data_IF_295034442050
#
_entry.id   IF_295034442050
#
_cell.length_a   1.000
_cell.length_b   1.000
_cell.length_c   1.000
_cell.angle_alpha   90.00
_cell.angle_beta   90.00
_cell.angle_gamma   90.00
#
_symmetry.space_group_name_H-M   'P 1'
#
loop_
_entity.id
_entity.type
_entity.pdbx_description
1 polymer ?
#
# COMPACT_ATOMS: atom_id res chain seq x y z
N UNK A 1 -4.19 5.62 -36.26
CA UNK A 1 -4.92 4.09 -36.15
C UNK A 1 -5.95 3.88 -36.13
N UNK A 2 -6.13 1.96 -36.62
CA UNK A 2 -7.33 1.56 -36.27
C UNK A 2 -7.16 0.75 -35.66
N UNK A 3 -7.85 -0.38 -34.81
CA UNK A 3 -8.36 -1.00 -33.37
C UNK A 3 -7.05 -1.95 -34.07
N UNK A 4 -6.97 -2.54 -35.18
CA UNK A 4 -5.92 -3.95 -35.46
C UNK A 4 -4.43 -3.57 -35.68
N UNK A 5 -4.34 -2.17 -35.85
CA UNK A 5 -2.92 -1.11 -35.88
C UNK A 5 -2.65 -1.30 -34.90
N UNK A 6 -3.21 -1.20 -33.47
CA UNK A 6 -2.92 -0.57 -32.27
C UNK A 6 -2.31 -1.71 -31.32
N UNK A 7 -3.30 -2.81 -31.62
CA UNK A 7 -3.32 -4.56 -31.26
C UNK A 7 -1.92 -4.61 -31.61
N UNK A 8 -1.97 -4.40 -32.89
CA UNK A 8 -0.63 -5.16 -33.40
C UNK A 8 1.08 -4.65 -33.07
N UNK A 9 0.77 -3.17 -32.41
CA UNK A 9 1.58 -2.59 -31.90
C UNK A 9 1.93 -2.94 -30.09
N UNK A 10 0.61 -3.10 -29.68
CA UNK A 10 0.99 -4.06 -28.60
C UNK A 10 1.05 -5.18 -28.30
N UNK A 11 1.02 -6.22 -29.48
CA UNK A 11 1.65 -7.52 -29.58
C UNK A 11 2.78 -7.15 -29.55
N UNK A 12 3.32 -6.36 -30.33
CA UNK A 12 5.15 -6.27 -31.24
C UNK A 12 5.92 -5.39 -29.93
N UNK A 13 5.33 -4.40 -29.37
CA UNK A 13 6.12 -4.15 -27.81
C UNK A 13 5.90 -5.27 -27.09
N UNK A 14 5.07 -6.57 -26.63
CA UNK A 14 4.94 -7.09 -26.20
C UNK A 14 6.28 -8.10 -26.09
N UNK A 15 6.30 -8.64 -27.58
CA UNK A 15 7.20 -9.69 -27.99
C UNK A 15 8.58 -9.24 -28.00
N UNK A 16 8.55 -7.63 -28.41
CA UNK A 16 9.97 -7.50 -28.79
C UNK A 16 10.40 -6.44 -27.85
N UNK A 17 9.87 -5.51 -27.74
CA UNK A 17 10.26 -4.41 -26.98
C UNK A 17 10.77 -5.23 -25.28
N UNK A 18 9.68 -5.74 -24.88
CA UNK A 18 9.60 -6.04 -23.32
C UNK A 18 9.95 -7.86 -23.47
N UNK A 19 9.77 -8.86 -24.61
CA UNK A 19 10.32 -9.80 -24.38
C UNK A 19 9.64 -10.67 -23.10
N UNK A 20 8.16 -10.41 -22.96
CA UNK A 20 7.53 -10.94 -22.43
C UNK A 20 6.78 -11.98 -22.10
N UNK A 21 6.97 -12.77 -21.19
CA UNK A 21 7.13 -14.75 -21.06
C UNK A 21 6.13 -15.05 -20.94
N UNK A 22 4.82 -14.71 -20.96
CA UNK A 22 3.35 -14.95 -20.96
C UNK A 22 2.63 -14.42 -22.27
N UNK A 23 2.86 -15.10 -23.34
CA UNK A 23 2.36 -14.49 -24.37
C UNK A 23 1.19 -15.17 -25.39
N UNK A 24 1.00 -16.62 -24.39
CA UNK A 24 0.20 -17.78 -24.76
C UNK A 24 -1.51 -17.43 -24.62
N UNK A 25 -2.09 -17.09 -25.41
CA UNK A 25 -3.47 -17.08 -25.37
C UNK A 25 -3.88 -15.27 -25.82
N UNK A 26 -2.41 -14.56 -25.92
CA UNK A 26 -2.67 -13.08 -26.11
C UNK A 26 -4.06 -13.13 -27.22
N UNK A 27 -4.82 -12.13 -27.03
CA UNK A 27 -6.00 -11.64 -28.10
C UNK A 27 -6.50 -10.53 -27.06
N UNK A 28 -7.96 -10.02 -27.58
CA UNK A 28 -8.18 -8.50 -27.51
C UNK A 28 -9.22 -9.40 -25.64
N UNK A 29 -9.86 -10.66 -25.51
CA UNK A 29 -10.23 -10.94 -24.50
C UNK A 29 -9.65 -11.32 -23.48
N UNK A 30 -8.34 -11.50 -24.02
CA UNK A 30 -7.30 -11.84 -23.05
C UNK A 30 -7.53 -10.72 -21.63
N UNK A 31 -7.48 -11.13 -20.05
CA UNK A 31 -6.75 -10.25 -19.36
C UNK A 31 -5.85 -10.11 -18.90
N UNK A 32 -5.42 -8.42 -18.54
CA UNK A 32 -4.08 -8.21 -18.76
C UNK A 32 -3.15 -8.93 -17.30
N UNK A 33 -4.08 -8.42 -16.27
CA UNK A 33 -3.28 -9.33 -14.68
C UNK A 33 -3.21 -10.38 -14.56
N UNK A 34 -4.35 -11.21 -14.83
CA UNK A 34 -4.91 -12.86 -15.01
C UNK A 34 -4.48 -13.80 -15.84
N UNK A 35 -4.68 -13.35 -17.87
CA UNK A 35 -4.18 -13.78 -18.21
C UNK A 35 -3.02 -13.85 -18.94
N UNK A 36 -1.89 -12.56 -18.93
CA UNK A 36 -0.65 -11.87 -19.00
C UNK A 36 0.08 -11.76 -18.12
N UNK A 37 -0.64 -11.77 -17.18
CA UNK A 37 0.33 -11.31 -16.23
C UNK A 37 1.07 -9.98 -15.96
N UNK A 38 0.25 -9.32 -16.72
CA UNK A 38 0.82 -7.63 -16.68
C UNK A 38 0.04 -6.57 -15.45
N UNK A 39 1.13 -6.84 -14.71
CA UNK A 39 0.74 -5.06 -13.33
C UNK A 39 0.79 -4.26 -13.76
N UNK A 40 0.50 -3.03 -12.77
CA UNK A 40 0.56 -1.80 -13.33
C UNK A 40 1.52 -1.12 -14.06
N UNK A 41 3.26 -1.60 -13.57
CA UNK A 41 3.41 -0.75 -13.51
C UNK A 41 4.26 -1.44 -15.44
N UNK A 42 4.11 -2.78 -15.45
CA UNK A 42 4.65 -3.72 -16.99
C UNK A 42 3.12 -2.40 -18.19
N UNK A 43 2.06 -2.61 -17.28
CA UNK A 43 0.91 -1.34 -18.28
C UNK A 43 1.90 0.08 -18.70
N UNK A 44 2.32 0.80 -17.83
CA UNK A 44 3.11 1.96 -17.54
C UNK A 44 4.22 1.14 -18.47
N UNK A 45 4.53 0.42 -18.80
CA UNK A 45 6.19 0.42 -19.85
C UNK A 45 5.52 0.14 -21.35
N UNK A 46 4.61 -0.41 -21.31
CA UNK A 46 3.31 -0.52 -22.44
C UNK A 46 3.57 0.36 -23.13
N UNK A 47 2.48 1.42 -22.31
CA UNK A 47 2.19 2.56 -22.64
C UNK A 47 3.55 3.55 -23.06
N UNK A 48 4.53 3.28 -22.44
CA UNK A 48 5.68 4.50 -23.05
C UNK A 48 6.49 3.69 -23.63
N UNK A 49 6.51 2.48 -24.23
CA UNK A 49 7.00 1.84 -25.93
C UNK A 49 6.04 1.98 -26.63
N UNK A 50 4.68 2.17 -26.40
CA UNK A 50 3.79 2.83 -27.67
C UNK A 50 4.02 4.50 -27.62
N UNK A 51 4.57 4.78 -26.87
CA UNK A 51 4.69 6.44 -27.64
C UNK A 51 5.82 6.84 -27.78
N UNK A 52 6.55 6.03 -27.41
CA UNK A 52 8.62 6.23 -28.25
C UNK A 52 8.17 5.30 -29.72
N UNK A 53 7.94 4.04 -29.97
CA UNK A 53 7.76 3.30 -31.09
C UNK A 53 6.91 3.73 -31.87
N UNK A 54 5.87 4.27 -31.76
CA UNK A 54 4.55 4.09 -32.40
C UNK A 54 3.95 5.44 -32.89
N UNK A 55 4.43 6.56 -31.45
CA UNK A 55 4.00 8.08 -31.92
C UNK A 55 2.63 8.01 -30.67
N UNK A 56 2.07 6.96 -29.91
CA UNK A 56 0.72 6.67 -29.57
C UNK A 56 0.96 7.11 -28.23
N UNK A 57 0.80 8.53 -27.80
CA UNK A 57 0.89 9.13 -26.44
C UNK A 57 -0.57 8.70 -25.49
N UNK A 58 -0.46 8.01 -24.34
CA UNK A 58 -1.61 7.63 -23.64
C UNK A 58 -1.79 9.02 -23.12
N UNK A 59 -3.41 9.40 -22.83
CA UNK A 59 -3.62 10.78 -22.26
C UNK A 59 -3.58 10.38 -20.68
N UNK A 60 -3.19 11.06 -19.94
CA UNK A 60 -3.17 11.10 -18.56
C UNK A 60 -3.45 10.65 -17.97
N UNK A 61 -5.08 10.99 -18.26
CA UNK A 61 -6.24 10.67 -16.93
C UNK A 61 -6.42 8.74 -17.61
N UNK A 62 -5.54 8.51 -18.65
CA UNK A 62 -6.13 7.28 -18.99
C UNK A 62 -4.85 6.11 -18.43
N UNK A 63 -3.76 6.98 -18.00
CA UNK A 63 -2.66 6.25 -16.91
C UNK A 63 -3.29 6.28 -15.57
N UNK A 64 -4.11 7.41 -15.24
CA UNK A 64 -5.03 7.36 -13.84
C UNK A 64 -5.87 6.25 -13.86
N UNK A 65 -6.72 5.66 -14.59
CA UNK A 65 -8.13 4.64 -14.50
C UNK A 65 -7.36 3.43 -14.72
N UNK A 66 -7.37 2.39 -13.55
CA UNK A 66 -7.12 1.35 -13.37
C UNK A 66 -8.20 0.34 -13.95
N UNK A 67 -9.10 0.88 -14.92
CA UNK A 67 -10.55 0.00 -15.48
C UNK A 67 -9.98 -0.67 -16.82
N UNK A 68 -8.80 -0.72 -16.90
CA UNK A 68 -8.26 -1.38 -18.43
C UNK A 68 -7.81 -3.07 -17.66
N UNK A 69 -9.40 -3.60 -18.03
CA UNK A 69 -8.95 -4.85 -17.59
C UNK A 69 -8.28 -6.24 -18.91
N UNK A 70 -8.43 -5.83 -20.25
CA UNK A 70 -8.47 -6.44 -21.04
C UNK A 70 -7.33 -6.01 -22.25
N UNK A 71 -6.87 -6.64 -23.01
CA UNK A 71 -6.03 -5.98 -24.07
C UNK A 71 -6.91 -5.44 -25.32
N UNK A 72 -8.57 -5.52 -25.07
CA UNK A 72 -9.55 -4.50 -26.10
C UNK A 72 -9.34 -3.22 -25.23
N UNK A 73 -9.25 -3.26 -23.49
CA UNK A 73 -9.85 -2.14 -22.89
C UNK A 73 -8.62 -0.88 -23.51
N UNK A 74 -7.49 -2.00 -23.66
CA UNK A 74 -5.90 -1.27 -23.90
C UNK A 74 -5.71 -0.49 -24.88
N UNK A 75 -6.10 -1.50 -26.07
CA UNK A 75 -6.42 -0.59 -27.30
C UNK A 75 -7.30 -0.01 -27.49
N UNK A 76 -8.00 0.42 -27.22
CA UNK A 76 -9.55 1.65 -27.01
C UNK A 76 -9.04 2.49 -26.59
N UNK A 77 -7.78 2.79 -25.69
CA UNK A 77 -7.43 3.68 -24.69
C UNK A 77 -6.38 5.16 -25.98
N UNK A 78 -6.26 4.72 -26.87
CA UNK A 78 -5.47 5.15 -28.65
C UNK A 78 -7.05 5.19 -29.98
N UNK A 79 -7.96 5.01 -29.39
CA UNK A 79 -8.88 4.94 -30.51
C UNK A 79 -9.75 6.50 -30.59
N UNK A 80 -10.00 6.90 -31.21
CA UNK A 80 -10.56 8.38 -31.36
C UNK A 80 -12.31 8.19 -30.14
N UNK A 81 -12.22 8.43 -28.99
CA UNK A 81 -13.52 8.70 -28.26
C UNK A 81 -14.07 9.88 -28.76
N UNK A 82 -15.30 9.60 -29.12
CA UNK A 82 -16.64 10.53 -28.50
C UNK A 82 -16.33 10.71 -27.19
N UNK A 83 -16.31 11.79 -26.69
CA UNK A 83 -16.64 12.31 -25.59
C UNK A 83 -17.59 11.10 -25.26
N UNK A 84 -17.46 10.84 -23.96
CA UNK A 84 -18.07 9.55 -23.23
C UNK A 84 -17.77 9.78 -21.71
N UNK A 85 -18.00 11.15 -20.99
CA UNK A 85 -18.03 11.12 -19.44
C UNK A 85 -18.40 9.75 -18.75
N UNK A 86 -17.61 9.39 -18.64
CA UNK A 86 -17.21 8.12 -17.87
C UNK A 86 -16.49 8.37 -16.47
N UNK A 87 -17.36 8.90 -15.32
CA UNK A 87 -17.01 9.41 -14.06
C UNK A 87 -16.78 7.72 -13.46
N UNK A 88 -15.40 7.87 -13.17
CA UNK A 88 -15.25 6.51 -12.24
C UNK A 88 -15.89 7.02 -10.79
N UNK A 89 -17.11 5.72 -10.72
CA UNK A 89 -17.98 5.45 -9.49
C UNK A 89 -17.72 4.16 -9.06
N UNK A 90 -16.68 4.30 -7.70
CA UNK A 90 -16.75 3.57 -6.65
C UNK A 90 -18.18 3.48 -6.70
N UNK A 91 -18.46 2.26 -5.62
CA UNK A 91 -20.10 2.30 -5.45
C UNK A 91 -19.93 2.77 -4.24
N UNK A 92 -20.50 4.41 -3.75
CA UNK A 92 -20.65 5.25 -2.83
C UNK A 92 -21.95 4.12 -1.83
N UNK A 93 -21.54 3.51 -0.93
CA UNK A 93 -22.36 2.94 -0.35
C UNK A 93 -22.28 3.59 1.05
N UNK A 94 -22.98 5.39 1.14
CA UNK A 94 -23.34 5.84 1.82
C UNK A 94 -24.61 5.53 2.98
N UNK A 95 -24.40 5.22 3.80
CA UNK A 95 -25.07 4.85 5.08
C UNK A 95 -25.70 6.26 5.37
N UNK A 96 -27.82 5.92 5.41
CA UNK A 96 -28.66 7.12 5.19
C UNK A 96 -28.82 7.64 6.46
N UNK A 97 -27.70 7.73 7.14
CA UNK A 97 -27.83 8.55 8.09
C UNK A 97 -27.06 9.76 8.03
N UNK A 98 -27.39 10.98 8.16
CA UNK A 98 -26.47 12.35 8.06
C UNK A 98 -25.15 12.69 9.49
N UNK A 99 -25.12 11.38 10.14
CA UNK A 99 -24.11 11.59 11.41
C UNK A 99 -23.24 10.23 10.78
N UNK A 100 -21.81 10.60 9.99
CA UNK A 100 -21.24 9.43 10.68
C UNK A 100 -20.34 9.37 9.04
N UNK A 101 -19.19 8.99 9.35
CA UNK A 101 -18.32 8.74 7.65
C UNK A 101 -18.48 7.07 8.00
N UNK A 102 -19.18 6.68 6.47
CA UNK A 102 -20.15 5.18 6.60
C UNK A 102 -20.10 4.61 8.08
N UNK A 103 -21.68 3.33 7.08
CA UNK A 103 -21.92 2.60 8.45
C UNK A 103 -21.02 0.94 7.98
N UNK A 104 -21.53 0.28 8.51
CA UNK A 104 -20.45 -1.33 9.04
C UNK A 104 -20.07 -1.49 7.47
N UNK A 105 -20.84 -0.64 6.30
CA UNK A 105 -20.61 -1.45 4.81
C UNK A 105 -19.15 -0.54 4.24
N UNK A 106 -18.03 -0.31 5.08
CA UNK A 106 -16.72 0.06 4.49
C UNK A 106 -16.19 -0.40 3.48
N UNK A 107 -15.28 -0.17 2.48
CA UNK A 107 -14.73 -0.48 1.27
C UNK A 107 -12.64 0.04 2.00
N UNK A 108 -13.03 -1.29 2.67
CA UNK A 108 -11.57 -1.22 3.44
C UNK A 108 -10.43 -1.34 2.31
N UNK A 109 -9.40 0.37 2.53
CA UNK A 109 -8.73 -0.08 1.51
C UNK A 109 -7.44 -0.71 2.42
N UNK A 110 -6.58 -1.59 2.38
CA UNK A 110 -5.77 -2.21 2.73
C UNK A 110 -4.24 -1.94 2.11
N UNK A 111 -3.46 -1.58 2.24
CA UNK A 111 -2.28 -0.74 2.10
C UNK A 111 -0.73 -1.26 2.52
N UNK A 112 -0.53 -2.32 3.75
CA UNK A 112 0.38 -2.81 4.20
C UNK A 112 -0.11 -4.59 4.77
N UNK A 113 0.74 -5.36 3.82
CA UNK A 113 0.38 -6.56 4.29
C UNK A 113 0.42 -7.16 5.77
N UNK A 114 1.40 -7.04 6.52
CA UNK A 114 1.39 -6.71 8.13
C UNK A 114 0.03 -6.29 8.81
N UNK A 115 0.26 -5.31 8.44
CA UNK A 115 -0.63 -4.12 9.40
C UNK A 115 -2.26 -5.12 9.11
N UNK A 116 -2.66 -5.46 7.92
CA UNK A 116 -4.12 -5.27 7.04
C UNK A 116 -4.47 -7.05 7.73
N UNK A 117 -3.04 -7.88 8.37
CA UNK A 117 -2.86 -9.09 8.93
C UNK A 117 -3.48 -9.03 10.63
N UNK A 118 -2.85 -7.94 11.11
CA UNK A 118 -2.72 -8.23 12.73
C UNK A 118 -4.48 -7.23 12.96
N UNK A 119 -4.81 -6.57 11.67
CA UNK A 119 -6.29 -5.53 12.12
C UNK A 119 -7.15 -6.82 11.48
N UNK A 120 -7.63 -7.68 10.97
CA UNK A 120 -8.17 -8.40 10.43
C UNK A 120 -9.14 -9.26 11.60
N UNK A 121 -9.01 -9.55 12.55
CA UNK A 121 -9.73 -10.03 13.55
C UNK A 121 -10.16 -8.78 14.36
N UNK A 122 -9.57 -7.45 14.87
CA UNK A 122 -10.19 -6.91 15.55
C UNK A 122 -11.29 -6.04 14.51
N UNK A 123 -11.73 -6.19 13.25
CA UNK A 123 -13.07 -6.02 13.05
C UNK A 123 -14.09 -7.20 13.21
N UNK A 124 -13.46 -8.07 13.23
CA UNK A 124 -14.48 -9.78 13.51
C UNK A 124 -15.05 -9.11 14.60
N UNK A 125 -14.20 -8.45 16.11
CA UNK A 125 -14.81 -8.32 17.05
C UNK A 125 -15.25 -6.50 17.49
N UNK A 126 -15.44 -6.40 16.61
CA UNK A 126 -15.92 -4.73 16.34
C UNK A 126 -15.42 -3.78 16.88
N UNK A 127 -14.25 -3.84 17.29
CA UNK A 127 -13.18 -2.94 17.20
C UNK A 127 -12.73 -2.06 16.30
N UNK A 128 -12.43 -0.52 16.50
CA UNK A 128 -11.74 0.37 15.56
C UNK A 128 -10.44 -0.17 15.01
N UNK A 129 -9.99 -0.69 13.95
CA UNK A 129 -8.87 -0.69 13.15
C UNK A 129 -8.11 0.18 12.44
N UNK A 130 -9.05 1.17 12.11
CA UNK A 130 -8.38 2.42 11.59
C UNK A 130 -7.08 3.17 11.63
N UNK A 131 -7.28 3.45 13.28
CA UNK A 131 -5.43 4.17 14.11
C UNK A 131 -4.68 3.15 13.88
N UNK A 132 -4.42 2.35 13.69
CA UNK A 132 -3.33 1.25 13.43
C UNK A 132 -3.17 1.40 11.77
N UNK A 133 -3.51 1.89 10.86
CA UNK A 133 -3.19 2.97 9.56
C UNK A 133 -2.08 3.91 10.23
N UNK A 134 -2.43 4.94 10.98
CA UNK A 134 -1.69 5.77 11.20
C UNK A 134 0.03 5.40 10.73
N UNK A 135 0.49 4.59 10.78
CA UNK A 135 1.76 4.12 11.12
C UNK A 135 1.84 4.00 9.34
N UNK A 136 1.14 3.84 7.97
CA UNK A 136 1.34 3.26 7.00
C UNK A 136 2.06 4.20 5.95
N UNK A 137 1.09 5.20 6.53
CA UNK A 137 1.24 6.29 5.20
C UNK A 137 3.09 7.08 4.49
N UNK A 138 3.25 7.13 5.42
CA UNK A 138 5.15 7.25 6.23
C UNK A 138 5.95 5.67 6.63
N UNK A 139 5.01 5.18 6.57
CA UNK A 139 5.58 3.75 7.24
C UNK A 139 7.39 3.83 6.17
N UNK A 140 8.34 2.69 7.08
CA UNK A 140 9.72 2.92 6.40
C UNK A 140 10.06 2.32 5.08
N UNK A 141 10.75 3.00 4.72
CA UNK A 141 11.43 1.96 3.01
C UNK A 141 12.72 2.56 3.41
N UNK A 142 14.00 2.07 2.33
CA UNK A 142 15.02 2.95 1.98
C UNK A 142 15.63 3.08 0.96
N UNK A 143 16.62 4.00 1.07
CA UNK A 143 17.43 4.11 -0.13
C UNK A 143 19.01 3.69 -0.69
N UNK A 144 19.19 2.70 -1.65
CA UNK A 144 20.16 2.01 -1.78
C UNK A 144 21.50 2.80 -1.30
N UNK A 145 23.03 2.53 -1.17
CA UNK A 145 23.76 3.42 -2.14
C UNK A 145 23.77 3.68 -3.55
N UNK A 146 23.10 2.79 -4.55
CA UNK A 146 23.07 3.20 -6.03
C UNK A 146 21.99 4.11 -6.05
N UNK A 147 20.98 5.09 -4.89
CA UNK A 147 19.92 5.47 -5.10
C UNK A 147 18.72 5.03 -5.56
N UNK A 148 18.64 3.62 -5.12
CA UNK A 148 17.56 3.10 -5.40
C UNK A 148 16.40 3.44 -4.24
N UNK A 149 15.12 3.46 -4.52
CA UNK A 149 14.02 3.26 -3.80
C UNK A 149 13.71 1.78 -3.44
N UNK A 150 13.75 0.97 -1.95
CA UNK A 150 13.63 -0.22 -1.76
C UNK A 150 12.45 -0.27 -0.48
N UNK A 151 11.35 -0.50 -1.04
CA UNK A 151 10.18 -1.01 -0.66
C UNK A 151 10.11 -2.05 1.09
N UNK A 152 11.44 -2.86 0.74
CA UNK A 152 11.92 -3.65 1.60
C UNK A 152 13.65 -3.50 1.54
N UNK A 153 14.11 -3.58 2.86
CA UNK A 153 15.64 -3.97 3.14
C UNK A 153 15.78 -4.44 4.84
N UNK A 154 16.56 -5.24 4.74
CA UNK A 154 17.27 -5.88 5.70
C UNK A 154 16.97 -5.74 7.48
N UNK A 155 17.06 -3.92 7.16
CA UNK A 155 16.74 -2.89 8.12
C UNK A 155 15.10 -2.57 8.54
N UNK A 156 14.87 -2.88 7.73
CA UNK A 156 12.99 -2.62 8.38
C UNK A 156 12.62 -3.87 8.51
N UNK A 157 12.29 -3.51 10.04
CA UNK A 157 11.78 -4.33 10.89
C UNK A 157 10.22 -3.91 11.36
N UNK A 158 9.83 -5.43 11.77
CA UNK A 158 8.06 -4.94 12.18
C UNK A 158 7.80 -4.90 13.99
N UNK A 159 8.89 -4.46 14.47
CA UNK A 159 8.95 -4.51 15.51
C UNK A 159 8.18 -3.00 16.30
N UNK A 160 8.03 -1.87 15.23
CA UNK A 160 7.80 -0.67 15.55
C UNK A 160 6.06 -1.26 15.86
N UNK A 161 5.73 -2.08 14.36
CA UNK A 161 3.99 -1.80 14.15
C UNK A 161 4.00 -3.22 15.63
N UNK A 162 4.62 -4.11 15.84
CA UNK A 162 4.19 -5.14 17.37
C UNK A 162 3.96 -4.57 18.19
N UNK A 163 5.06 -3.52 18.79
CA UNK A 163 4.91 -3.18 19.80
C UNK A 163 3.98 -2.21 20.46
N UNK A 164 3.78 -1.36 19.06
CA UNK A 164 2.37 -0.42 19.02
C UNK A 164 1.04 -1.52 18.84
N UNK A 165 1.23 -2.23 18.12
CA UNK A 165 -0.20 -3.30 18.22
C UNK A 165 -0.19 -3.67 19.32
N UNK A 166 0.69 -4.16 20.20
CA UNK A 166 -0.35 -4.71 22.18
C UNK A 166 -0.08 -3.77 22.88
N UNK A 167 0.55 -2.31 22.81
CA UNK A 167 -0.03 -1.12 23.78
C UNK A 167 -1.05 -0.51 23.07
N UNK A 168 -1.70 -0.25 22.15
CA UNK A 168 -3.04 0.06 21.30
C UNK A 168 -3.86 -1.04 22.13
N UNK A 169 -3.90 -2.54 21.41
CA UNK A 169 -4.97 -2.97 21.16
C UNK A 169 -4.80 -4.36 22.44
N UNK A 170 -3.94 -4.45 23.07
CA UNK A 170 -3.20 -5.64 23.60
C UNK A 170 -3.09 -6.99 23.29
N UNK A 171 -3.05 -7.08 22.06
CA UNK A 171 -2.66 -8.43 21.33
C UNK A 171 -1.09 -9.05 21.52
N UNK A 172 -0.51 -9.53 22.28
CA UNK A 172 0.38 -9.89 21.97
C UNK A 172 0.70 -10.52 19.95
N UNK A 173 2.05 -9.90 19.79
CA UNK A 173 2.65 -10.40 18.51
C UNK A 173 3.54 -11.00 18.44
N UNK A 174 4.11 -12.02 17.97
CA UNK A 174 5.12 -13.07 18.88
C UNK A 174 5.85 -13.37 17.33
N UNK A 175 6.81 -13.27 16.84
CA UNK A 175 7.59 -14.01 16.01
C UNK A 175 8.32 -14.91 16.19
N UNK A 176 7.79 -15.81 14.92
CA UNK A 176 8.33 -17.12 15.11
C UNK A 176 9.22 -17.48 14.45
N UNK A 177 9.54 -17.01 13.69
CA UNK A 177 10.79 -17.33 12.07
C UNK A 177 12.12 -17.18 12.85
N UNK A 178 13.05 -17.43 12.61
CA UNK A 178 14.37 -17.61 13.25
C UNK A 178 15.80 -17.64 12.24
N UNK A 179 15.89 -16.48 12.20
CA UNK A 179 17.01 -16.14 11.12
C UNK A 179 18.62 -16.83 11.16
N UNK A 180 18.60 -17.10 12.55
CA UNK A 180 20.07 -18.40 12.61
C UNK A 180 19.75 -19.60 12.26
N UNK A 181 18.22 -20.21 12.63
CA UNK A 181 17.64 -21.17 11.97
C UNK A 181 17.49 -21.87 10.93
N UNK A 182 17.69 -23.02 10.27
CA UNK A 182 17.83 -23.40 8.82
C UNK A 182 16.51 -23.18 7.95
N UNK A 183 16.09 -22.78 6.74
CA UNK A 183 14.63 -22.77 6.24
C UNK A 183 13.83 -23.84 6.48
N UNK A 184 14.41 -25.28 6.46
CA UNK A 184 13.74 -26.46 6.80
C UNK A 184 13.00 -26.05 8.26
N UNK A 185 13.60 -26.00 9.05
CA UNK A 185 13.85 -26.04 10.55
C UNK A 185 12.44 -24.87 10.75
N UNK A 186 12.75 -23.69 10.24
CA UNK A 186 11.62 -22.70 10.41
C UNK A 186 10.42 -23.31 9.80
N UNK A 187 10.19 -24.20 8.65
CA UNK A 187 9.25 -24.34 8.07
C UNK A 187 8.62 -25.55 9.05
N UNK A 188 9.21 -26.19 9.92
CA UNK A 188 8.70 -27.41 11.12
C UNK A 188 8.12 -26.79 11.99
N UNK A 189 8.63 -25.44 12.67
CA UNK A 189 8.11 -24.62 13.50
C UNK A 189 6.77 -24.30 12.70
N UNK A 190 6.48 -23.71 11.79
CA UNK A 190 5.39 -23.01 10.75
C UNK A 190 4.32 -24.34 11.00
N UNK A 191 4.46 -25.53 10.43
CA UNK A 191 3.61 -26.43 10.47
C UNK A 191 3.07 -26.94 11.63
N UNK A 192 3.57 -27.01 13.21
CA UNK A 192 3.30 -27.07 14.22
C UNK A 192 2.23 -26.17 14.78
N UNK A 193 2.89 -24.94 13.98
CA UNK A 193 1.95 -23.46 14.69
C UNK A 193 0.38 -24.00 14.01
N UNK A 194 0.29 -24.06 12.68
CA UNK A 194 -0.79 -23.85 11.73
C UNK A 194 -1.18 -25.10 12.19
N UNK A 195 -1.13 -26.31 12.66
CA UNK A 195 -1.60 -27.42 13.32
C UNK A 195 -2.39 -27.21 14.69
N UNK A 196 -1.82 -26.66 15.65
CA UNK A 196 -2.02 -26.15 16.80
C UNK A 196 -2.91 -24.83 17.13
N UNK A 197 -2.72 -24.18 15.76
CA UNK A 197 -3.77 -22.83 15.95
C UNK A 197 -5.03 -22.90 16.69
N UNK A 198 -4.98 -22.00 17.34
CA UNK A 198 -6.37 -21.72 18.22
C UNK A 198 -7.68 -21.29 17.86
N UNK A 199 -8.94 -21.26 17.71
CA UNK A 199 -9.80 -20.77 17.12
C UNK A 199 -9.76 -19.47 16.80
N UNK A 200 -9.20 -18.81 17.54
CA UNK A 200 -9.08 -17.55 17.96
C UNK A 200 -7.89 -16.64 17.69
N UNK A 201 -6.57 -17.74 17.07
CA UNK A 201 -4.84 -17.79 16.99
C UNK A 201 -5.28 -17.47 15.13
N UNK A 202 -4.07 -16.49 15.05
CA UNK A 202 -3.62 -16.71 13.55
C UNK A 202 -2.24 -16.59 13.41
N UNK A 203 -1.79 -17.83 12.31
CA UNK A 203 -0.41 -17.87 11.99
C UNK A 203 -0.66 -17.36 10.54
N UNK A 204 0.51 -16.03 10.90
CA UNK A 204 1.56 -15.08 9.81
C UNK A 204 2.59 -15.77 9.25
N UNK A 205 2.56 -15.69 8.30
CA UNK A 205 3.83 -16.10 7.00
C UNK A 205 3.68 -15.08 6.08
N UNK A 206 5.32 -14.65 6.22
CA UNK A 206 5.81 -14.34 5.07
C UNK A 206 6.42 -15.42 3.64
N UNK A 207 5.87 -14.89 2.49
CA UNK A 207 5.86 -16.00 1.49
C UNK A 207 6.69 -14.82 0.17
N UNK A 208 6.97 -15.66 -0.83
CA UNK A 208 6.86 -15.45 -2.00
C UNK A 208 6.09 -14.98 -2.92
N UNK A 209 5.22 -14.33 -3.21
CA UNK A 209 3.66 -14.32 -3.49
C UNK A 209 4.05 -14.31 -5.25
N UNK A 210 5.69 -13.54 -5.78
CA UNK A 210 5.68 -14.74 -7.62
C UNK A 210 5.70 -16.16 -7.27
N UNK A 211 5.43 -16.60 -6.28
CA UNK A 211 5.30 -18.35 -6.91
C UNK A 211 4.12 -18.89 -6.41
N UNK A 212 2.90 -18.05 -5.96
CA UNK A 212 1.50 -18.49 -5.93
C UNK A 212 0.49 -17.70 -7.38
N UNK A 213 0.66 -18.16 -8.28
CA UNK A 213 0.23 -17.66 -9.39
C UNK A 213 -1.39 -17.96 -9.71
N UNK A 214 -2.12 -18.30 -8.79
CA UNK A 214 -3.42 -18.92 -8.54
C UNK A 214 -4.03 -17.63 -8.25
N UNK A 215 -3.34 -16.09 -7.66
CA UNK A 215 -3.85 -15.22 -6.94
C UNK A 215 -3.64 -14.43 -8.29
N UNK A 216 -4.78 -13.40 -8.02
CA UNK A 216 -5.06 -11.92 -8.66
C UNK A 216 -3.86 -10.98 -8.24
N UNK A 217 -2.46 -10.80 -8.84
CA UNK A 217 -1.65 -10.35 -8.18
C UNK A 217 -1.19 -8.88 -8.87
N UNK A 218 -1.77 -7.85 -8.02
CA UNK A 218 -1.43 -6.34 -8.54
C UNK A 218 -0.38 -6.44 -8.96
N UNK A 219 0.75 -6.79 -8.29
CA UNK A 219 2.31 -6.46 -8.42
C UNK A 219 3.06 -7.39 -9.07
N UNK A 220 3.58 -8.21 -10.26
CA UNK A 220 3.71 -9.37 -10.55
C UNK A 220 5.58 -9.41 -10.54
N UNK A 221 5.83 -8.43 -9.36
CA UNK A 221 7.26 -8.44 -9.15
C UNK A 221 8.15 -9.94 -8.71
N UNK A 222 9.14 -9.85 -8.97
CA UNK A 222 9.99 -10.92 -8.32
C UNK A 222 11.30 -10.27 -7.98
N UNK A 223 11.81 -10.74 -6.85
CA UNK A 223 10.67 -11.38 -5.95
C UNK A 223 9.71 -10.47 -5.35
N UNK A 224 8.50 -11.09 -4.79
CA UNK A 224 7.88 -10.09 -4.17
C UNK A 224 7.06 -10.75 -2.72
N UNK A 225 7.90 -10.33 -1.62
CA UNK A 225 8.02 -10.75 -0.21
C UNK A 225 6.12 -10.40 0.40
N UNK A 226 5.55 -11.16 0.48
CA UNK A 226 3.96 -10.66 1.23
C UNK A 226 3.87 -11.68 2.50
N UNK A 227 3.06 -10.75 3.29
CA UNK A 227 2.54 -11.24 4.58
C UNK A 227 1.45 -12.26 4.25
N UNK A 228 0.53 -13.04 4.43
CA UNK A 228 -0.93 -13.86 5.24
C UNK A 228 -0.23 -14.90 5.71
N UNK A 229 -2.03 -14.91 5.95
CA UNK A 229 -2.38 -15.93 7.02
C UNK A 229 -2.82 -17.78 6.70
N UNK A 230 -2.34 -18.69 7.34
CA UNK A 230 -2.45 -20.07 7.26
C UNK A 230 -3.61 -20.37 8.27
N UNK A 231 -4.20 -21.72 7.79
CA UNK A 231 -5.00 -22.64 8.22
C UNK A 231 -5.24 -23.75 7.31
N UNK A 232 -4.94 -24.95 8.45
CA UNK A 232 -5.59 -26.08 7.53
C UNK A 232 -7.48 -26.28 7.52
N UNK A 233 -6.99 -26.80 6.48
CA UNK A 233 -8.37 -27.39 5.63
C UNK A 233 -8.66 -28.79 6.07
N UNK A 234 -10.21 -29.42 5.81
CA UNK A 234 -10.29 -30.54 6.39
C UNK A 234 -9.43 -31.25 5.09
N UNK A 235 -8.89 -31.14 4.00
CA UNK A 235 -8.08 -32.03 3.31
C UNK A 235 -6.35 -31.50 3.66
N UNK A 236 -5.87 -32.72 4.11
CA UNK A 236 -4.44 -32.32 4.35
C UNK A 236 -3.74 -32.00 3.30
N UNK A 237 -3.92 -31.83 1.79
CA UNK A 237 -3.06 -31.74 0.97
C UNK A 237 -3.63 -30.00 0.27
N UNK A 238 -4.51 -29.26 1.27
CA UNK A 238 -4.71 -28.03 0.85
C UNK A 238 -4.56 -27.10 2.33
N UNK A 239 -4.22 -26.08 2.12
CA UNK A 239 -4.22 -25.08 2.97
C UNK A 239 -5.28 -24.30 2.38
N UNK A 240 -5.85 -23.44 3.99
CA UNK A 240 -7.05 -22.30 3.48
C UNK A 240 -5.42 -20.96 4.08
N UNK A 241 -5.51 -20.08 3.16
CA UNK A 241 -4.99 -18.99 2.60
C UNK A 241 -5.61 -18.15 2.51
N UNK A 242 -5.52 -16.89 3.71
CA UNK A 242 -6.01 -15.65 4.21
C UNK A 242 -5.03 -14.42 4.11
N UNK A 243 -5.66 -13.95 2.44
CA UNK A 243 -4.94 -12.30 2.54
C UNK A 243 -5.78 -11.43 2.92
N UNK A 244 -5.98 -10.83 3.97
CA UNK A 244 -6.87 -9.57 3.63
C UNK A 244 -6.38 -8.37 2.95
N UNK A 245 -5.18 -7.69 2.63
CA UNK A 245 -4.65 -6.77 2.05
C UNK A 245 -5.45 -7.21 0.52
N UNK A 246 -4.77 -8.49 -0.11
CA UNK A 246 -5.61 -8.70 -1.76
C UNK A 246 -6.93 -8.74 -1.38
N UNK A 247 -7.46 -8.83 -0.24
CA UNK A 247 -8.94 -9.36 0.25
C UNK A 247 -9.21 -10.51 -0.40
N UNK A 248 -8.70 -11.58 -0.64
CA UNK A 248 -8.45 -12.84 -0.75
C UNK A 248 -8.36 -13.92 0.34
N UNK A 249 -9.52 -15.12 -0.35
CA UNK A 249 -9.47 -15.91 0.68
C UNK A 249 -9.76 -17.56 0.20
N UNK A 250 -9.16 -18.36 0.17
CA UNK A 250 -9.53 -19.94 -0.50
C UNK A 250 -8.37 -20.82 0.07
N UNK A 251 -8.52 -21.86 -1.14
CA UNK A 251 -7.86 -23.22 -0.24
C UNK A 251 -6.51 -23.15 -1.28
N UNK A 252 -5.68 -23.64 -1.32
CA UNK A 252 -4.12 -23.51 -1.74
C UNK A 252 -3.77 -24.95 -1.62
N UNK A 253 -2.94 -25.65 -2.82
CA UNK A 253 -2.24 -26.66 -2.41
C UNK A 253 -1.02 -26.52 -1.50
N UNK A 254 -0.85 -27.36 -0.58
CA UNK A 254 -0.10 -26.81 0.46
C UNK A 254 1.25 -27.28 -0.20
N UNK A 255 1.74 -27.80 -0.86
CA UNK A 255 3.27 -27.98 -1.51
C UNK A 255 3.56 -26.67 -2.54
N UNK A 256 2.61 -25.96 -3.06
CA UNK A 256 2.28 -24.70 -3.50
C UNK A 256 3.32 -23.46 -2.55
N UNK A 257 2.53 -23.45 -1.80
CA UNK A 257 2.66 -22.79 -0.54
C UNK A 257 3.83 -22.58 0.15
N UNK A 258 3.92 -24.09 0.49
CA UNK A 258 5.83 -24.36 0.93
C UNK A 258 6.76 -24.08 -0.38
N UNK A 259 6.44 -24.13 -0.99
CA UNK A 259 7.25 -23.82 -2.33
C UNK A 259 7.61 -22.37 -2.39
N UNK A 260 6.63 -21.54 -2.07
CA UNK A 260 7.18 -20.06 -2.07
C UNK A 260 7.42 -19.78 -0.67
N UNK A 261 7.25 -20.07 0.42
CA UNK A 261 7.89 -20.12 1.64
C UNK A 261 9.39 -20.45 1.82
N UNK A 262 9.42 -21.34 0.95
CA UNK A 262 10.98 -21.69 0.72
C UNK A 262 12.16 -21.13 -0.16
N UNK A 263 11.38 -19.96 -1.08
CA UNK A 263 12.32 -19.02 -1.60
C UNK A 263 13.31 -18.27 -0.40
N UNK A 264 14.50 -17.86 -1.10
CA UNK A 264 15.40 -17.71 -0.52
C UNK A 264 15.32 -16.30 -0.03
N UNK A 265 14.23 -15.45 -0.53
CA UNK A 265 14.14 -14.05 -1.02
C UNK A 265 13.15 -13.63 0.25
N UNK A 266 12.46 -14.39 0.96
CA UNK A 266 11.82 -14.18 1.99
C UNK A 266 12.04 -15.40 3.45
N UNK A 267 11.27 -14.46 4.37
CA UNK A 267 11.70 -15.23 5.93
C UNK A 267 11.23 -14.14 6.71
N UNK A 268 10.26 -14.90 7.66
CA UNK A 268 9.78 -13.75 8.68
C UNK A 268 7.98 -15.01 8.96
N UNK A 269 7.36 -14.82 10.31
CA UNK A 269 6.24 -14.83 10.77
C UNK A 269 5.89 -14.41 11.84
N UNK A 270 4.84 -14.51 12.42
CA UNK A 270 4.14 -14.34 13.55
C UNK A 270 3.08 -14.87 13.86
N UNK A 271 2.76 -14.97 15.18
CA UNK A 271 1.31 -15.32 16.00
C UNK A 271 0.98 -14.48 16.81
N UNK A 272 -0.59 -14.17 16.46
CA UNK A 272 -1.02 -13.81 17.38
C UNK A 272 -2.71 -14.06 18.14
N UNK A 273 -3.50 -13.98 18.93
CA UNK A 273 -4.38 -14.28 19.03
C UNK A 273 -5.25 -12.85 19.36
N UNK A 274 -6.60 -13.04 18.45
CA UNK A 274 -6.88 -11.67 18.22
C UNK A 274 -7.71 -11.66 19.83
N UNK A 275 -8.74 -13.02 20.43
CA UNK A 275 -9.43 -12.52 21.71
C UNK A 275 -8.37 -12.27 23.27
N UNK A 276 -7.63 -11.70 22.93
CA UNK A 276 -6.82 -10.83 23.77
C UNK A 276 -6.72 -9.22 23.44
N UNK A 277 -7.73 -9.11 22.43
CA UNK A 277 -8.18 -7.62 21.87
C UNK A 277 -8.62 -6.66 22.70
N UNK A 278 -8.58 -5.35 22.93
CA UNK A 278 -9.35 -4.35 23.50
C UNK A 278 -9.45 -2.96 23.02
N UNK A 279 -10.20 -2.08 22.96
CA UNK A 279 -10.18 -1.10 22.63
C UNK A 279 -8.77 -0.13 22.93
N UNK A 280 -8.29 0.65 21.94
CA UNK A 280 -7.45 1.47 22.24
C UNK A 280 -7.80 2.55 23.43
N UNK A 281 -6.58 3.05 24.53
CA UNK A 281 -7.41 3.73 25.06
C UNK A 281 -6.74 5.86 23.98
N UNK A 282 -7.50 6.52 24.72
CA UNK A 282 -7.04 8.16 23.57
C UNK A 282 -5.79 8.42 23.77
N UNK A 283 -4.95 8.45 24.94
CA UNK A 283 -3.64 8.64 25.07
C UNK A 283 -2.93 7.31 24.23
N UNK A 284 -2.67 6.68 24.29
CA UNK A 284 -2.05 5.69 23.69
C UNK A 284 -2.51 5.67 21.86
N UNK A 285 -3.46 6.33 21.38
CA UNK A 285 -3.90 6.53 19.96
C UNK A 285 -3.04 7.83 19.75
N UNK A 286 -3.47 8.85 20.83
CA UNK A 286 -2.41 9.97 20.62
C UNK A 286 -0.75 9.80 20.41
N UNK A 287 -0.24 9.26 21.26
CA UNK A 287 1.24 9.15 21.36
C UNK A 287 1.12 7.91 20.33
N UNK A 288 0.24 7.05 19.70
CA UNK A 288 1.02 6.84 18.35
C UNK A 288 0.85 7.27 17.09
N UNK A 289 -0.41 8.07 16.82
CA UNK A 289 0.05 9.43 16.20
C UNK A 289 0.96 10.22 15.94
N UNK A 290 0.92 10.82 17.25
CA UNK A 290 2.56 11.65 17.07
C UNK A 290 4.22 10.28 16.86
N UNK A 291 4.30 9.26 16.97
CA UNK A 291 5.25 8.53 16.91
C UNK A 291 5.20 8.59 14.88
N UNK A 292 4.17 8.41 14.63
CA UNK A 292 3.38 8.07 13.21
C UNK A 292 3.74 9.20 11.84
N UNK A 293 3.51 10.19 12.67
CA UNK A 293 2.68 11.71 11.86
C UNK A 293 4.06 12.48 11.80
N UNK A 294 4.98 12.36 10.48
CA UNK A 294 5.64 13.50 9.97
C UNK A 294 5.44 14.77 9.47
N UNK A 295 4.80 15.62 10.30
CA UNK A 295 4.35 16.89 9.90
C UNK A 295 4.80 17.90 8.77
N UNK A 296 6.38 17.78 8.80
CA UNK A 296 6.93 19.09 8.20
C UNK A 296 7.63 18.64 6.67
N UNK A 297 7.77 17.33 6.61
CA UNK A 297 8.15 16.59 5.61
C UNK A 297 7.41 15.39 4.78
N UNK A 298 8.07 15.25 3.65
CA UNK A 298 7.28 14.51 2.51
C UNK A 298 8.09 13.57 2.25
N UNK A 299 8.42 12.07 3.36
CA UNK A 299 9.88 11.36 2.90
C UNK A 299 9.66 10.63 1.65
N UNK A 300 8.72 10.22 1.07
CA UNK A 300 8.44 9.27 0.18
C UNK A 300 9.08 10.43 -1.60
N UNK A 301 8.43 11.52 -1.48
CA UNK A 301 8.83 12.99 -2.08
C UNK A 301 9.89 13.38 -2.21
N UNK A 302 10.50 13.73 -1.17
CA UNK A 302 12.22 13.76 -0.70
C UNK A 302 13.06 12.94 -1.02
N UNK A 303 12.82 11.29 -0.87
CA UNK A 303 13.82 10.54 -1.28
C UNK A 303 13.71 10.57 -3.05
N UNK A 304 12.71 10.63 -3.59
CA UNK A 304 12.39 10.36 -5.10
C UNK A 304 13.22 11.64 -5.70
N UNK A 305 13.02 12.65 -5.02
CA UNK A 305 13.49 13.95 -5.57
C UNK A 305 15.42 13.70 -5.64
N UNK A 306 15.87 13.21 -4.59
CA UNK A 306 17.10 13.07 -4.31
C UNK A 306 17.87 11.61 -4.70
N UNK A 307 16.58 10.72 -5.69
CA UNK A 307 17.19 9.38 -6.52
C UNK A 307 17.23 10.18 -7.67
N UNK A 308 16.10 11.06 -8.05
CA UNK A 308 16.38 11.59 -9.67
C UNK A 308 17.06 13.10 -9.59
N UNK A 309 17.88 13.37 -8.60
CA UNK A 309 18.93 14.27 -8.67
C UNK A 309 20.38 13.55 -8.81
N UNK A 310 20.22 12.62 -8.50
CA UNK A 310 21.26 11.66 -8.53
C UNK A 310 21.61 10.80 -9.55
N UNK A 311 20.74 10.53 -10.39
CA UNK A 311 20.46 9.84 -11.44
C UNK A 311 20.81 10.98 -12.79
N UNK A 312 20.46 11.87 -12.38
CA UNK A 312 20.95 13.29 -13.71
C UNK A 312 22.18 13.43 -12.95
N UNK A 313 22.27 13.81 -11.87
CA UNK A 313 24.17 14.29 -11.80
C UNK A 313 25.27 12.84 -12.40
N UNK A 314 24.46 11.75 -12.43
CA UNK A 314 25.32 10.29 -12.61
C UNK A 314 26.19 10.37 -11.63
N UNK A 315 25.52 10.25 -10.17
CA UNK A 315 26.49 10.51 -8.42
C UNK A 315 26.92 9.50 -8.54
N UNK A 316 28.70 8.60 -8.08
CA UNK A 316 28.44 7.56 -7.71
C UNK A 316 29.00 6.42 -8.61
N UNK A 317 29.05 7.07 -9.94
CA UNK A 317 29.01 6.48 -11.47
C UNK A 317 27.28 5.30 -11.80
N UNK A 318 26.32 6.01 -11.05
CA UNK A 318 25.30 5.28 -11.86
C UNK A 318 24.33 6.33 -12.85
N UNK A 319 23.89 5.69 -13.86
CA UNK A 319 23.82 6.00 -14.88
C UNK A 319 22.21 6.86 -14.80
N UNK A 320 21.98 7.87 -15.62
CA UNK A 320 20.66 8.08 -16.03
C UNK A 320 19.52 7.18 -16.36
N UNK A 321 20.15 6.47 -17.02
CA UNK A 321 19.13 4.85 -17.75
C UNK A 321 18.63 4.39 -16.91
N UNK A 322 19.87 4.17 -15.68
CA UNK A 322 19.41 3.65 -14.26
C UNK A 322 17.60 4.01 -13.85
N UNK A 323 17.61 5.23 -14.15
CA UNK A 323 16.79 5.63 -12.99
C UNK A 323 15.07 4.99 -12.81
N UNK A 324 14.74 4.73 -14.23
CA UNK A 324 13.53 3.38 -14.15
C UNK A 324 13.45 2.55 -13.04
N UNK A 325 14.81 1.77 -13.51
CA UNK A 325 14.98 0.41 -12.08
C UNK A 325 15.15 1.21 -10.71
N UNK A 326 15.86 2.06 -10.70
CA UNK A 326 15.35 2.92 -9.18
C UNK A 326 14.45 3.57 -8.41
N UNK A 327 13.53 3.61 -8.94
CA UNK A 327 12.13 3.80 -9.12
C UNK A 327 10.64 2.79 -9.15
N UNK A 328 11.66 1.64 -9.55
CA UNK A 328 10.47 0.38 -9.54
C UNK A 328 9.50 0.44 -8.83
N UNK A 329 9.98 0.63 -7.50
CA UNK A 329 9.13 0.45 -6.32
C UNK A 329 8.47 1.63 -6.07
N UNK A 330 8.36 2.60 -6.40
CA UNK A 330 7.51 3.47 -6.00
C UNK A 330 5.97 3.50 -6.22
N UNK A 331 5.64 3.11 -7.28
CA UNK A 331 3.71 2.35 -6.82
C UNK A 331 3.49 1.44 -5.98
N UNK A 332 4.43 0.44 -5.10
CA UNK A 332 4.54 -0.20 -4.27
C UNK A 332 3.89 0.56 -2.85
N UNK A 333 4.57 1.72 -2.63
CA UNK A 333 4.99 2.50 -1.97
C UNK A 333 3.95 3.25 -1.50
N UNK A 334 3.35 3.83 -2.42
CA UNK A 334 2.33 4.63 -3.10
C UNK A 334 1.02 4.50 -2.67
N UNK A 335 0.39 2.75 -2.44
CA UNK A 335 -0.18 2.66 -2.00
C UNK A 335 -0.48 3.03 -0.85
N UNK A 336 0.48 3.34 0.31
CA UNK A 336 0.92 3.92 1.43
C UNK A 336 0.00 4.93 2.08
N UNK A 337 0.21 5.87 0.61
CA UNK A 337 -0.80 6.93 0.61
C UNK A 337 -2.15 6.90 1.00
N UNK A 338 -3.27 6.08 0.77
CA UNK A 338 -4.65 5.42 0.90
C UNK A 338 -4.73 5.49 2.56
N UNK A 339 -3.71 5.24 3.01
CA UNK A 339 -3.83 5.47 4.61
C UNK A 339 -4.56 6.79 5.43
N UNK A 340 -4.13 7.82 4.29
CA UNK A 340 -4.26 8.79 5.89
C UNK A 340 -6.49 8.60 4.98
N UNK A 341 -6.89 7.88 4.20
CA UNK A 341 -8.51 7.85 4.57
C UNK A 341 -8.79 7.22 5.82
N UNK A 342 -8.05 6.13 6.32
CA UNK A 342 -8.05 5.66 7.50
C UNK A 342 -8.18 6.82 8.79
N UNK A 343 -6.90 7.40 8.29
CA UNK A 343 -6.58 8.47 9.34
C UNK A 343 -8.02 9.09 9.41
N UNK A 344 -8.53 10.17 7.85
CA UNK A 344 -9.62 11.05 7.92
C UNK A 344 -10.80 10.29 8.60
N UNK A 345 -11.08 8.70 8.29
CA UNK A 345 -12.40 8.15 8.74
C UNK A 345 -12.85 7.97 10.19
N UNK A 346 -11.44 7.77 10.76
CA UNK A 346 -11.17 7.73 12.45
C UNK A 346 -11.59 8.68 12.82
N UNK A 347 -10.87 9.85 12.24
CA UNK A 347 -10.91 11.08 12.90
C UNK A 347 -12.77 11.92 12.67
N UNK A 348 -13.38 11.73 11.84
CA UNK A 348 -14.44 12.26 11.38
C UNK A 348 -15.58 11.23 12.32
N UNK A 349 -15.38 10.01 12.17
CA UNK A 349 -16.14 9.49 12.87
C UNK A 349 -16.08 9.58 14.66
N UNK A 350 -15.05 9.97 15.23
CA UNK A 350 -15.38 10.39 16.74
C UNK A 350 -15.12 11.98 16.67
N UNK A 351 -15.41 12.51 15.82
CA UNK A 351 -15.63 13.54 16.21
C UNK A 351 -16.88 14.45 15.63
N UNK A 352 -18.05 13.28 14.92
CA UNK A 352 -18.66 13.56 13.91
C UNK A 352 -19.00 14.47 13.20
N UNK A 353 -18.37 14.78 12.47
CA UNK A 353 -17.86 15.35 11.05
C UNK A 353 -18.37 15.23 10.08
N UNK A 354 -19.20 16.19 8.87
CA UNK A 354 -19.82 15.83 7.97
C UNK A 354 -19.48 14.85 6.85
N UNK A 355 -20.12 13.67 5.97
CA UNK A 355 -19.61 12.58 5.25
C UNK A 355 -19.20 13.83 3.89
N UNK A 356 -20.05 14.73 3.87
CA UNK A 356 -19.96 15.18 2.29
C UNK A 356 -18.56 16.24 2.36
N UNK A 357 -17.72 16.94 3.79
CA UNK A 357 -16.35 17.09 3.89
C UNK A 357 -15.42 16.01 3.29
N UNK A 358 -15.63 14.46 4.30
CA UNK A 358 -14.75 13.33 4.01
C UNK A 358 -14.54 12.89 2.58
N UNK A 359 -15.41 13.38 1.72
CA UNK A 359 -15.61 12.81 0.66
C UNK A 359 -14.75 13.33 -0.36
N UNK A 360 -14.35 15.20 -0.45
CA UNK A 360 -13.70 15.66 -0.72
C UNK A 360 -12.26 15.47 -0.70
N UNK A 361 -11.88 15.15 0.96
CA UNK A 361 -10.72 14.36 1.89
C UNK A 361 -10.02 13.33 0.42
N UNK A 362 -11.03 12.41 0.58
CA UNK A 362 -10.96 11.17 -0.96
C UNK A 362 -10.25 11.36 -1.56
N UNK A 363 -10.93 12.63 -2.55
CA UNK A 363 -10.51 12.73 -3.97
C UNK A 363 -9.43 13.57 -3.64
N UNK A 364 -8.88 14.01 -2.56
CA UNK A 364 -7.50 14.97 -2.11
C UNK A 364 -6.56 14.01 -2.09
N UNK A 365 -6.58 12.76 -1.63
CA UNK A 365 -5.92 11.55 -1.42
C UNK A 365 -5.81 11.02 -3.20
N UNK A 366 -6.54 10.99 -3.57
CA UNK A 366 -6.58 9.99 -5.08
C UNK A 366 -5.82 11.16 -6.03
N UNK A 367 -5.87 12.43 -5.90
CA UNK A 367 -5.23 13.51 -6.05
C UNK A 367 -3.62 12.96 -6.31
N UNK A 368 -3.47 12.98 -4.77
CA UNK A 368 -1.61 12.37 -4.71
C UNK A 368 -1.43 11.46 -4.77
N UNK A 369 -1.93 10.14 -5.00
CA UNK A 369 -2.17 8.76 -5.48
C UNK A 369 -1.34 9.10 -7.36
N UNK A 370 -2.38 9.56 -7.78
CA UNK A 370 -2.50 9.83 -9.35
C UNK A 370 -1.29 10.88 -9.29
N UNK A 371 -0.65 11.80 -8.77
CA UNK A 371 0.33 12.92 -9.20
C UNK A 371 1.32 11.82 -8.34
N UNK A 372 1.52 10.46 -7.81
CA UNK A 372 2.40 9.98 -7.54
C UNK A 372 3.00 9.12 -8.81
N UNK A 373 1.54 8.46 -9.24
CA UNK A 373 1.78 7.60 -10.40
C UNK A 373 2.32 8.16 -11.91
N UNK A 374 2.07 9.48 -12.29
CA UNK A 374 2.42 10.24 -13.34
C UNK A 374 4.16 10.49 -13.24
N UNK A 375 4.39 11.14 -11.99
CA UNK A 375 5.72 11.05 -11.90
C UNK A 375 6.42 9.71 -11.76
N UNK A 376 6.07 8.63 -11.66
CA UNK A 376 6.59 7.40 -11.68
C UNK A 376 6.86 7.45 -13.37
N UNK A 377 5.40 7.07 -13.91
CA UNK A 377 5.83 7.43 -15.50
C UNK A 377 6.64 8.79 -15.94
N UNK A 378 6.89 9.77 -15.79
CA UNK A 378 7.89 11.03 -16.05
C UNK A 378 9.59 10.33 -15.67
N UNK A 379 8.95 9.87 -14.66
CA UNK A 379 11.13 9.37 -14.72
C UNK A 379 11.71 8.05 -15.33
N UNK A 380 10.53 6.85 -15.81
CA UNK A 380 10.71 5.94 -16.47
C UNK A 380 11.20 7.04 -17.92
N UNK A 381 9.81 7.63 -18.55
CA UNK A 381 10.50 8.74 -19.86
C UNK A 381 11.38 8.80 -19.74
N UNK A 382 12.14 9.73 -18.81
CA UNK A 382 12.75 10.24 -18.92
C UNK A 382 14.71 9.57 -18.50
N UNK A 383 14.45 8.53 -17.91
CA UNK A 383 15.33 7.12 -18.20
C UNK A 383 15.58 7.01 -19.51
N UNK A 384 14.59 6.78 -19.77
CA UNK A 384 14.25 5.32 -21.54
C UNK A 384 14.81 6.27 -22.49
N UNK A 385 14.46 7.53 -22.56
CA UNK A 385 15.00 8.53 -23.75
C UNK A 385 16.27 9.39 -23.89
N UNK A 386 16.76 9.30 -22.06
CA UNK A 386 17.75 9.84 -22.06
C UNK A 386 17.59 11.57 -21.84
N UNK A 387 16.84 12.00 -22.12
CA UNK A 387 16.39 13.10 -22.70
C UNK A 387 16.30 14.27 -20.91
N UNK A 388 17.60 14.83 -21.06
CA UNK A 388 17.69 15.92 -20.18
C UNK A 388 16.74 16.57 -20.15
N UNK A 389 16.11 17.45 -21.12
CA UNK A 389 14.82 18.22 -21.49
C UNK A 389 13.87 17.53 -20.40
N UNK A 390 13.51 16.66 -20.01
CA UNK A 390 12.52 16.21 -19.67
C UNK A 390 12.78 16.46 -18.09
N UNK A 391 13.85 16.78 -17.49
CA UNK A 391 13.77 16.87 -16.11
C UNK A 391 13.22 18.04 -15.19
N UNK A 392 13.04 19.22 -15.79
CA UNK A 392 11.81 19.78 -14.99
C UNK A 392 10.82 19.78 -14.87
N UNK A 393 9.94 18.94 -15.85
CA UNK A 393 8.71 18.66 -15.55
C UNK A 393 8.86 17.44 -14.75
N UNK A 394 9.86 16.63 -14.81
CA UNK A 394 9.72 15.66 -13.65
C UNK A 394 9.72 16.18 -12.14
N UNK A 395 10.75 17.49 -12.13
CA UNK A 395 10.57 18.24 -10.67
C UNK A 395 9.07 18.86 -10.57
N UNK A 396 8.61 19.30 -11.21
CA UNK A 396 7.15 20.04 -11.05
C UNK A 396 6.15 18.97 -11.27
N UNK A 397 6.06 18.10 -11.18
CA UNK A 397 5.34 16.26 -10.71
C UNK A 397 5.99 16.17 -9.02
N UNK A 398 7.51 16.34 -9.28
CA UNK A 398 7.67 16.18 -7.75
C UNK A 398 7.38 17.03 -6.55
N UNK A 399 6.98 18.59 -7.29
CA UNK A 399 6.51 19.91 -6.25
C UNK A 399 5.27 19.74 -5.89
N UNK A 400 4.29 19.50 -7.32
CA UNK A 400 2.56 18.91 -6.89
C UNK A 400 2.50 17.90 -6.12
N UNK A 401 3.09 16.73 -5.71
CA UNK A 401 2.89 15.67 -5.28
C UNK A 401 3.03 15.91 -4.01
N UNK A 402 4.41 16.80 -3.41
CA UNK A 402 4.78 17.49 -2.13
C UNK A 402 3.54 18.47 -1.91
N UNK A 403 3.01 19.11 -2.37
CA UNK A 403 2.33 20.10 -1.98
C UNK A 403 0.57 19.60 -1.75
N UNK A 404 0.20 18.35 -2.30
CA UNK A 404 -1.09 17.65 -2.30
C UNK A 404 -0.38 17.02 -0.92
N UNK A 405 0.31 16.33 -0.55
CA UNK A 405 0.72 15.46 0.58
C UNK A 405 0.50 16.47 1.97
N UNK A 406 1.36 17.51 1.57
CA UNK A 406 1.20 18.33 2.61
C UNK A 406 0.08 19.34 2.97
N UNK A 407 -0.67 19.52 2.02
CA UNK A 407 -2.33 20.10 2.47
C UNK A 407 -3.13 18.66 3.18
N UNK A 408 -2.70 17.31 2.75
CA UNK A 408 -3.41 16.52 3.72
C UNK A 408 -3.01 16.41 4.70
N UNK A 409 -1.69 16.62 5.23
CA UNK A 409 -1.05 16.54 6.42
C UNK A 409 -1.72 18.07 7.60
N UNK A 410 -1.74 18.71 6.75
CA UNK A 410 -1.78 20.43 7.51
C UNK A 410 -3.54 19.84 7.97
N UNK A 411 -4.24 19.49 7.03
CA UNK A 411 -5.98 19.15 7.38
C UNK A 411 -5.76 18.26 8.97
N UNK A 412 -5.09 17.18 8.60
CA UNK A 412 -5.08 15.93 9.45
C UNK A 412 -4.68 16.35 11.11
N UNK A 413 -3.60 17.36 10.60
CA UNK A 413 -3.09 17.72 12.34
C UNK A 413 -4.06 18.85 12.44
N UNK A 414 -5.05 19.02 11.82
CA UNK A 414 -6.09 20.20 12.63
C UNK A 414 -7.38 19.48 13.23
N UNK A 415 -7.03 18.08 12.30
CA UNK A 415 -8.70 17.49 12.99
C UNK A 415 -8.27 16.56 14.17
N UNK A 416 -6.81 16.12 13.68
CA UNK A 416 -6.36 15.64 14.83
C UNK A 416 -6.02 16.38 16.70
N UNK A 417 -5.68 17.71 16.23
CA UNK A 417 -5.95 18.79 17.47
C UNK A 417 -7.40 18.78 17.96
N UNK A 418 -7.91 19.00 17.17
CA UNK A 418 -9.96 19.03 17.33
C UNK A 418 -9.91 17.67 18.48
N UNK A 419 -9.33 16.00 17.75
CA UNK A 419 -10.07 15.45 18.62
C UNK A 419 -9.37 15.21 19.56
N UNK A 420 -7.90 15.64 19.87
CA UNK A 420 -7.59 15.75 21.40
C UNK A 420 -7.95 16.37 22.58
N UNK A 421 -8.41 17.50 21.86
CA UNK A 421 -9.19 18.64 23.02
C UNK A 421 -10.36 18.16 23.31
N UNK A 422 -11.22 17.27 22.49
CA UNK A 422 -12.58 16.28 22.79
C UNK A 422 -11.98 15.33 23.62
N UNK A 423 -11.09 13.95 23.28
CA UNK A 423 -10.71 12.79 23.82
C UNK A 423 -10.00 12.88 24.89
N UNK A 424 -8.83 13.81 25.25
CA UNK A 424 -8.11 13.96 26.35
C UNK A 424 -8.61 15.20 27.50
N UNK A 425 -9.09 14.51 28.59
CA UNK A 425 -9.72 15.83 29.25
C UNK A 425 -8.28 16.50 29.60
N UNK A 426 -8.52 17.72 29.75
CA UNK A 426 -7.02 18.90 30.56
C UNK A 426 -7.06 18.40 31.60
N UNK A 427 -6.00 18.02 32.27
CA UNK A 427 -5.63 18.11 33.45
C UNK A 427 -5.90 19.41 34.35
N UNK A 428 -7.14 19.36 35.25
CA UNK A 428 -7.48 20.34 36.08
C UNK A 428 -6.35 20.52 37.17
N UNK A 429 -5.91 21.90 36.79
CA UNK A 429 -4.87 22.37 37.83
C UNK A 429 -5.27 21.95 39.31
N UNK A 430 -5.10 21.33 39.90
CA UNK A 430 -5.67 21.02 41.57
C UNK A 430 -4.92 22.55 42.06
N UNK A 431 -5.88 23.26 42.32
CA UNK A 431 -5.62 24.83 43.23
C UNK A 431 -5.25 23.92 44.93
N UNK A 432 -3.82 24.40 44.98
CA UNK A 432 -3.57 23.82 46.10
C UNK A 432 -5.03 25.10 47.15
N UNK A 433 -5.28 23.83 48.41
CA UNK A 433 -6.19 24.78 49.49
C UNK A 433 -5.06 25.74 49.85
N UNK A 434 -5.57 26.97 50.18
CA UNK A 434 -4.62 27.20 51.08
C UNK A 434 -4.73 26.91 52.57
N UNK A 435 -2.96 26.34 52.95
CA UNK A 435 -2.94 25.84 54.36
C UNK A 435 -3.67 26.92 55.40
N UNK A 436 -4.90 26.92 56.12
CA UNK A 436 -5.32 27.83 57.09
C UNK A 436 -4.04 27.79 58.33
N UNK A 437 -3.55 28.66 58.21
CA UNK A 437 -2.58 28.84 59.68
C UNK A 437 -3.48 29.05 61.04
N UNK A 438 -3.61 28.23 61.77
CA UNK A 438 -4.03 28.12 62.74
C UNK A 438 -3.42 28.99 64.00
N UNK A 439 -4.13 30.38 64.12
CA UNK A 439 -3.46 31.16 65.29
C UNK A 439 -3.61 30.86 66.19
N UNK A 440 -2.19 30.69 67.06
CA UNK A 440 -2.34 29.38 68.79
C UNK A 440 -3.06 30.56 69.58
N UNK A 441 -3.72 30.21 70.53
CA UNK A 441 -3.78 31.34 71.75
C UNK A 441 -3.27 30.14 73.22
#
# INVERSE_FOLDING_TARGET
MTDSEILTAVETVLNECMAHAHMDGFGPDARLNEDLYLDSVLILQIFLNLELEYGLAVPEEAIAKQDIVTVADLVALYLPKKTAVVVPAFPLTGGTSDEGVHGEAYYDIKVHCFVSCVCDGLKRQGLDQRPFYFGVWDAKFAVSDRFELLYHAPEISQEFFRSWFERLYGVTVVEWYDPDRTKLDNLAVLLDLVRNRSETGSVMVMLDMFHLPERENKFNQNPFPHYLMLQETADSETWFVHDPDYRWEGEIARDKVINAIMQPTVGGGYVFDHAEARAPHPENLKAYFEACFVRERNPLVDSVREIVAAHLEERGGISLTDLAAAVRELPVVTIRKYAYEHGFAFFWRALKLPAAEFETWCEEIEALVQSLKTLHYACMKLAQTNDRGLAAAVFERLDEADRLETKLKVRLTEVFDLWCDLAIPAEIPVLKRPMLTRVAR
#
